data_IF_915897425131
#
_entry.id   IF_915897425131
#
_cell.length_a   1.000
_cell.length_b   1.000
_cell.length_c   1.000
_cell.angle_alpha   90.00
_cell.angle_beta   90.00
_cell.angle_gamma   90.00
#
_symmetry.space_group_name_H-M   'P 1'
#
loop_
_entity.id
_entity.type
_entity.pdbx_description
1 polymer ?
#
# COMPACT_ATOMS: atom_id res chain seq x y z
N UNK A 1 -11.20 -14.30 -13.84
CA UNK A 1 -10.76 -14.91 -12.88
C UNK A 1 -10.13 -13.53 -12.34
N UNK A 2 -10.45 -12.79 -11.44
CA UNK A 2 -10.39 -11.51 -10.76
C UNK A 2 -8.84 -11.49 -10.29
N UNK A 3 -7.68 -10.24 -11.21
CA UNK A 3 -6.75 -9.87 -11.27
C UNK A 3 -6.62 -9.11 -9.52
N UNK A 4 -6.27 -9.78 -8.60
CA UNK A 4 -5.81 -9.03 -7.20
C UNK A 4 -4.16 -8.43 -7.80
N UNK A 5 -5.03 -7.11 -8.00
CA UNK A 5 -3.86 -5.97 -8.02
C UNK A 5 -2.92 -5.84 -6.71
N UNK A 6 -1.86 -6.91 -6.92
CA UNK A 6 -0.68 -6.53 -5.68
C UNK A 6 -0.06 -5.50 -5.95
N UNK A 7 -0.25 -4.64 -4.83
CA UNK A 7 0.13 -3.12 -4.94
C UNK A 7 1.77 -3.05 -4.43
N UNK A 8 2.54 -3.96 -5.02
CA UNK A 8 4.09 -3.85 -4.49
C UNK A 8 4.90 -2.97 -5.02
N UNK A 9 5.53 -1.96 -4.19
CA UNK A 9 6.24 -0.84 -4.36
C UNK A 9 7.38 -1.53 -4.38
N UNK A 10 8.19 -1.07 -5.83
CA UNK A 10 9.63 -1.43 -5.82
C UNK A 10 10.59 -0.64 -4.78
N UNK A 11 11.89 -0.41 -4.13
CA UNK A 11 12.67 0.41 -3.72
C UNK A 11 14.05 0.14 -3.79
N UNK A 12 14.51 1.36 -3.76
CA UNK A 12 16.15 0.67 -3.54
C UNK A 12 16.09 0.92 -1.90
N UNK A 13 17.15 -0.02 -1.44
CA UNK A 13 17.35 -0.45 0.09
C UNK A 13 19.41 -0.11 -0.28
N UNK A 14 19.31 0.45 0.87
CA UNK A 14 21.21 0.99 0.95
C UNK A 14 20.97 0.17 2.36
N UNK A 15 21.80 -0.90 1.98
CA UNK A 15 22.77 -1.84 3.33
C UNK A 15 24.31 -1.52 2.94
N UNK A 16 24.73 -1.78 4.74
CA UNK A 16 26.65 -2.06 3.99
C UNK A 16 26.66 -3.55 3.88
N UNK A 17 27.76 -4.07 3.61
CA UNK A 17 28.16 -5.73 2.96
C UNK A 17 28.01 -6.77 4.24
N UNK A 18 28.31 -6.11 5.33
CA UNK A 18 28.52 -7.31 6.98
C UNK A 18 26.55 -7.25 6.90
N UNK A 19 25.91 -6.46 6.85
CA UNK A 19 24.72 -6.48 7.20
C UNK A 19 23.61 -7.24 6.15
N UNK A 20 24.30 -7.35 4.96
CA UNK A 20 23.43 -7.92 3.64
C UNK A 20 24.00 -9.43 4.23
N UNK A 21 25.26 -9.93 4.29
CA UNK A 21 25.99 -11.47 4.56
C UNK A 21 24.99 -11.96 5.79
N UNK A 22 25.09 -11.26 6.85
CA UNK A 22 24.22 -11.54 8.03
C UNK A 22 22.57 -12.01 7.68
N UNK A 23 21.87 -11.18 6.67
CA UNK A 23 20.78 -11.34 6.37
C UNK A 23 20.61 -12.97 5.28
N UNK A 24 21.30 -12.80 4.38
CA UNK A 24 21.56 -14.02 3.71
C UNK A 24 21.77 -15.07 4.04
N UNK A 25 22.85 -15.29 4.89
CA UNK A 25 22.90 -16.46 6.11
C UNK A 25 21.98 -16.55 6.45
N UNK A 26 21.22 -15.55 7.25
CA UNK A 26 19.91 -16.30 8.04
C UNK A 26 18.66 -16.84 7.42
N UNK A 27 18.61 -16.20 6.36
CA UNK A 27 17.70 -16.76 5.22
C UNK A 27 17.99 -17.95 4.58
N UNK A 28 19.45 -18.54 4.63
CA UNK A 28 19.83 -19.86 3.97
C UNK A 28 19.11 -21.00 5.63
N UNK A 29 19.36 -20.62 6.45
CA UNK A 29 19.27 -21.38 7.88
C UNK A 29 17.93 -21.52 7.90
N UNK A 30 16.90 -20.44 7.77
CA UNK A 30 15.67 -20.59 7.30
C UNK A 30 14.79 -21.31 5.99
N UNK A 31 15.62 -21.55 5.55
CA UNK A 31 15.46 -22.16 4.01
C UNK A 31 14.38 -21.18 3.72
N UNK A 32 14.58 -20.04 3.75
CA UNK A 32 14.10 -18.76 2.66
C UNK A 32 14.71 -18.32 2.09
N UNK A 33 13.95 -17.09 0.93
CA UNK A 33 14.53 -15.78 0.10
C UNK A 33 15.02 -14.98 0.53
N UNK A 34 16.19 -13.89 0.62
CA UNK A 34 16.72 -13.16 1.22
C UNK A 34 15.62 -11.62 1.32
N UNK A 35 15.27 -11.80 0.09
CA UNK A 35 13.79 -10.81 0.05
C UNK A 35 13.02 -11.41 0.91
N UNK A 36 12.62 -12.62 1.14
CA UNK A 36 10.97 -13.16 1.86
C UNK A 36 11.74 -12.75 3.42
N UNK A 37 13.18 -13.08 4.19
CA UNK A 37 13.42 -12.60 5.16
C UNK A 37 13.73 -11.14 5.22
N UNK A 38 13.65 -10.38 4.42
CA UNK A 38 13.48 -8.96 5.06
C UNK A 38 12.05 -8.47 5.04
N UNK A 39 10.74 -9.13 4.00
CA UNK A 39 10.13 -8.79 4.44
C UNK A 39 9.54 -9.46 5.63
N UNK A 40 10.00 -10.49 6.00
CA UNK A 40 9.60 -10.82 7.74
C UNK A 40 9.95 -10.14 9.22
N UNK A 41 11.51 -9.26 8.75
CA UNK A 41 12.33 -8.96 9.30
C UNK A 41 11.67 -7.38 9.74
N UNK A 42 11.00 -6.72 8.86
CA UNK A 42 10.47 -5.55 8.64
C UNK A 42 8.91 -5.71 8.85
N UNK A 43 7.85 -6.85 8.48
CA UNK A 43 6.92 -6.97 9.15
C UNK A 43 6.92 -7.50 11.14
N UNK A 44 7.57 -8.28 11.10
CA UNK A 44 7.46 -7.93 12.82
C UNK A 44 8.31 -7.01 13.24
N UNK A 45 9.28 -6.04 12.73
CA UNK A 45 9.67 -4.69 13.59
C UNK A 45 8.18 -4.06 13.48
N UNK A 46 8.02 -3.80 12.57
CA UNK A 46 6.34 -3.23 12.60
C UNK A 46 5.29 -3.23 13.48
N UNK A 47 5.01 -4.61 13.77
CA UNK A 47 4.60 -5.48 14.49
C UNK A 47 5.36 -4.89 16.03
N UNK A 48 5.95 -5.41 16.50
CA UNK A 48 6.70 -5.03 17.74
C UNK A 48 6.46 -3.64 17.99
N UNK A 49 6.77 -2.44 16.65
CA UNK A 49 6.29 -1.11 16.85
C UNK A 49 4.93 -0.56 17.08
N UNK A 50 4.32 -1.75 17.40
CA UNK A 50 2.76 -1.54 17.01
C UNK A 50 2.38 -0.34 15.88
N UNK A 51 3.44 0.26 14.76
CA UNK A 51 3.24 0.86 13.31
C UNK A 51 2.63 -0.15 12.09
N UNK A 52 2.06 -1.42 12.53
CA UNK A 52 1.62 -2.02 11.68
C UNK A 52 0.14 -1.04 11.19
N UNK A 53 -0.33 -0.83 9.69
CA UNK A 53 -1.44 0.24 9.81
C UNK A 53 -2.91 -1.11 10.12
N UNK A 54 -3.74 -0.50 11.07
CA UNK A 54 -4.75 -1.17 11.34
C UNK A 54 -5.57 -1.30 10.05
N UNK A 55 -6.05 -2.34 9.84
CA UNK A 55 -6.63 -2.70 8.40
C UNK A 55 -7.94 -1.79 8.43
N UNK A 56 -7.75 -0.76 7.95
CA UNK A 56 -9.06 0.13 7.52
C UNK A 56 -9.75 -0.34 6.42
N UNK A 57 -10.70 -0.96 6.43
CA UNK A 57 -11.51 -1.51 5.65
C UNK A 57 -11.72 -0.56 4.20
N UNK A 58 -10.23 -0.29 3.62
CA UNK A 58 -10.59 0.94 2.73
C UNK A 58 -10.13 0.17 1.23
N UNK A 59 -11.23 -0.50 0.69
CA UNK A 59 -11.36 -0.85 -0.84
C UNK A 59 -12.37 -1.58 -1.14
N UNK A 60 -13.61 -0.82 -0.77
CA UNK A 60 -15.26 -1.14 -1.06
C UNK A 60 -15.99 0.27 -0.52
N UNK A 61 -15.12 1.25 -1.22
CA UNK A 61 -16.71 2.55 -1.23
C UNK A 61 -15.73 3.64 -2.01
N UNK A 62 -15.64 3.51 -3.40
CA UNK A 62 -15.22 4.75 -4.60
C UNK A 62 -16.43 3.57 -5.65
N UNK A 63 -18.14 4.43 -5.93
CA UNK A 63 -18.92 4.46 -6.25
C UNK A 63 -20.27 5.06 -5.61
N UNK A 64 -19.75 6.25 -5.17
CA UNK A 64 -21.23 7.30 -4.86
C UNK A 64 -20.76 8.61 -4.88
N UNK A 65 -20.16 9.34 -5.78
CA UNK A 65 -20.27 10.87 -6.24
C UNK A 65 -19.51 11.25 -7.54
N UNK A 66 -20.81 10.64 -8.28
CA UNK A 66 -21.11 10.86 -9.49
C UNK A 66 -22.93 11.95 -9.12
N UNK A 67 -23.09 12.80 -8.56
CA UNK A 67 -24.37 13.14 -8.60
C UNK A 67 -23.23 14.95 -8.54
N UNK A 68 -24.02 15.70 -9.36
CA UNK A 68 -23.71 17.12 -9.23
C UNK A 68 -22.58 17.78 -9.23
N UNK A 69 -21.96 18.22 -11.08
CA UNK A 69 -21.51 18.70 -11.81
C UNK A 69 -22.14 19.10 -12.82
N UNK A 70 -23.80 20.04 -12.50
CA UNK A 70 -24.06 21.07 -13.98
C UNK A 70 -25.12 22.09 -12.94
N UNK A 71 -24.32 22.92 -11.84
CA UNK A 71 -25.16 24.28 -11.88
C UNK A 71 -24.34 24.96 -13.27
N UNK A 72 -25.64 25.68 -14.18
CA UNK A 72 -25.08 27.17 -14.32
C UNK A 72 -26.63 27.26 -15.66
N UNK A 73 -26.66 28.53 -15.48
CA UNK A 73 -27.60 29.35 -16.64
C UNK A 73 -28.65 29.13 -16.77
N UNK A 74 -29.80 30.21 -16.84
CA UNK A 74 -29.80 31.56 -16.84
C UNK A 74 -30.62 32.17 -16.29
N UNK A 75 -30.94 33.32 -16.60
CA UNK A 75 -31.56 34.27 -16.03
C UNK A 75 -33.05 35.10 -16.51
N UNK A 76 -33.94 35.77 -15.45
CA UNK A 76 -35.25 35.98 -15.73
C UNK A 76 -35.60 36.90 -17.07
N UNK A 77 -36.67 36.96 -16.99
CA UNK A 77 -37.64 37.80 -18.07
C UNK A 77 -38.45 36.95 -19.32
N UNK A 78 -39.84 37.68 -19.41
CA UNK A 78 -40.42 38.57 -19.46
C UNK A 78 -41.88 37.82 -18.85
N UNK A 79 -42.87 38.81 -17.74
CA UNK A 79 -44.14 39.17 -17.73
C UNK A 79 -45.35 38.84 -19.16
N UNK A 80 -46.05 38.83 -18.16
CA UNK A 80 -47.42 39.44 -18.29
C UNK A 80 -47.83 40.99 -17.23
#
# INVERSE_FOLDING_TARGET
MAKKETNTKSFILRIDSETMSAIEAWAEDEFRSTNGQLQWIIAEALRKAGRLPKKKKAASKKTKEEVDSNQIGGEKKDEE
#
